data_IF_975357471912
#
_entry.id   IF_975357471912
#
_cell.length_a   1.000
_cell.length_b   1.000
_cell.length_c   1.000
_cell.angle_alpha   90.00
_cell.angle_beta   90.00
_cell.angle_gamma   90.00
#
_symmetry.space_group_name_H-M   'P 1'
#
loop_
_entity.id
_entity.type
_entity.pdbx_description
1 polymer ?
#
# COMPACT_ATOMS: atom_id res chain seq x y z
N UNK A 1 -11.86 -10.52 6.63
CA UNK A 1 -11.89 -12.18 6.56
C UNK A 1 -12.29 -13.01 7.90
N UNK A 2 -11.56 -12.87 9.23
CA UNK A 2 -12.05 -13.39 10.51
C UNK A 2 -13.66 -12.94 10.69
N UNK A 3 -14.55 -11.88 10.53
CA UNK A 3 -15.60 -11.62 11.08
C UNK A 3 -16.56 -12.57 9.98
N UNK A 4 -16.12 -12.86 9.26
CA UNK A 4 -17.42 -13.36 7.82
C UNK A 4 -16.94 -14.94 8.05
N UNK A 5 -15.70 -15.46 8.27
CA UNK A 5 -15.38 -16.61 8.89
C UNK A 5 -16.18 -16.92 10.16
N UNK A 6 -16.45 -16.37 11.16
CA UNK A 6 -16.96 -16.90 11.89
C UNK A 6 -18.83 -16.82 12.09
N UNK A 7 -19.40 -15.67 11.15
CA UNK A 7 -20.51 -15.35 10.61
C UNK A 7 -20.96 -17.04 10.09
N UNK A 8 -20.15 -18.02 9.39
CA UNK A 8 -20.27 -19.23 8.25
C UNK A 8 -19.89 -20.22 9.14
N UNK A 9 -19.72 -20.30 10.86
CA UNK A 9 -19.56 -21.05 11.63
C UNK A 9 -18.29 -21.58 11.87
N UNK A 10 -17.36 -20.69 11.51
CA UNK A 10 -15.47 -20.97 11.90
C UNK A 10 -15.40 -20.65 13.10
N UNK A 11 -14.64 -21.03 13.90
CA UNK A 11 -13.93 -20.90 15.27
C UNK A 11 -12.72 -20.41 14.73
N UNK A 12 -13.00 -18.80 14.39
CA UNK A 12 -11.03 -17.91 14.29
C UNK A 12 -10.59 -17.93 16.06
N UNK A 13 -9.57 -18.41 15.44
CA UNK A 13 -8.65 -18.52 17.05
C UNK A 13 -8.01 -17.36 17.28
N UNK A 14 -6.86 -16.83 16.02
CA UNK A 14 -6.30 -15.38 16.46
C UNK A 14 -6.62 -14.82 14.47
N UNK A 15 -6.12 -13.58 15.30
CA UNK A 15 -5.73 -13.05 14.28
C UNK A 15 -3.91 -12.45 14.86
N UNK A 16 -2.87 -12.75 13.93
CA UNK A 16 -2.00 -12.13 13.91
C UNK A 16 -1.46 -11.18 13.02
N UNK A 17 -0.85 -10.32 13.44
CA UNK A 17 -0.27 -8.81 12.74
C UNK A 17 1.32 -9.08 13.22
N UNK A 18 2.00 -8.98 11.95
CA UNK A 18 3.58 -8.52 12.15
C UNK A 18 3.86 -7.31 12.61
N UNK A 19 3.38 -6.67 12.51
CA UNK A 19 3.91 -5.07 13.20
C UNK A 19 3.01 -4.85 14.29
N UNK A 20 3.63 -3.39 14.96
CA UNK A 20 2.86 -3.85 16.20
C UNK A 20 1.58 -2.77 16.44
N UNK A 21 1.46 -2.58 14.92
CA UNK A 21 0.27 -2.01 14.86
C UNK A 21 -0.65 -2.61 13.98
N UNK A 22 -2.29 -1.89 14.00
CA UNK A 22 -2.77 -2.82 12.61
C UNK A 22 -2.96 -1.45 11.60
N UNK A 23 -2.53 -2.01 10.74
CA UNK A 23 -2.61 -1.01 9.28
C UNK A 23 -3.98 -0.86 8.47
N UNK A 24 -5.15 -1.69 9.51
CA UNK A 24 -6.37 -1.46 8.84
C UNK A 24 -7.09 -0.39 9.58
N UNK A 25 -8.22 -0.30 9.08
CA UNK A 25 -9.39 1.14 9.64
C UNK A 25 -9.61 0.77 11.02
N UNK A 26 -9.60 1.58 12.37
CA UNK A 26 -9.65 1.20 13.99
C UNK A 26 -11.02 0.47 13.78
N UNK A 27 -12.25 1.03 12.87
CA UNK A 27 -13.56 0.66 13.15
C UNK A 27 -13.77 -1.17 12.78
N UNK A 28 -12.59 -1.36 12.01
CA UNK A 28 -13.03 -2.66 11.34
C UNK A 28 -11.80 -3.92 12.90
N UNK A 29 -10.97 -3.33 13.42
CA UNK A 29 -10.51 -4.01 14.32
C UNK A 29 -11.59 -4.36 15.54
N UNK A 30 -12.32 -3.18 15.82
CA UNK A 30 -13.84 -3.16 16.73
C UNK A 30 -15.09 -4.04 16.12
N UNK A 31 -14.93 -3.92 15.05
CA UNK A 31 -16.39 -4.18 14.27
C UNK A 31 -16.06 -5.85 13.93
N UNK A 32 -14.60 -6.26 13.47
CA UNK A 32 -14.17 -7.46 12.99
C UNK A 32 -13.85 -8.19 13.85
N UNK A 33 -13.08 -8.14 15.14
CA UNK A 33 -12.63 -9.33 16.15
C UNK A 33 -12.86 -8.65 17.72
N UNK A 34 -13.08 -7.67 18.08
CA UNK A 34 -13.83 -6.91 19.11
C UNK A 34 -15.40 -7.61 19.86
N UNK A 35 -15.93 -7.41 18.63
CA UNK A 35 -17.37 -7.48 18.99
C UNK A 35 -17.34 -9.38 18.72
N UNK A 36 -16.37 -9.60 18.12
CA UNK A 36 -16.57 -11.12 17.81
C UNK A 36 -15.60 -11.95 18.88
N UNK A 37 -15.18 -10.98 19.65
CA UNK A 37 -14.66 -11.88 20.97
C UNK A 37 -12.89 -12.73 19.86
N UNK A 38 -12.27 -12.46 19.26
CA UNK A 38 -11.26 -12.59 18.15
C UNK A 38 -10.24 -12.11 18.12
N UNK A 39 -8.70 -12.77 19.13
CA UNK A 39 -7.49 -12.13 19.63
C UNK A 39 -7.15 -11.70 18.57
N UNK A 40 -6.77 -10.42 18.92
CA UNK A 40 -5.28 -9.92 17.79
C UNK A 40 -4.23 -10.40 18.75
N UNK A 41 -3.20 -10.64 18.17
CA UNK A 41 -1.83 -10.76 18.12
C UNK A 41 -1.13 -9.82 17.31
N UNK A 42 -0.34 -8.44 18.01
CA UNK A 42 0.63 -7.50 17.22
C UNK A 42 2.01 -7.82 17.44
N UNK A 43 2.85 -7.80 16.99
CA UNK A 43 4.21 -8.11 16.77
C UNK A 43 4.04 -9.51 16.94
N UNK A 44 3.33 -10.13 15.81
CA UNK A 44 3.35 -11.97 16.01
C UNK A 44 3.84 -12.15 14.71
N UNK A 45 4.06 -13.30 14.10
CA UNK A 45 4.32 -14.21 12.91
C UNK A 45 4.38 -15.20 12.88
N UNK A 46 3.74 -16.37 11.93
CA UNK A 46 3.84 -17.53 11.86
C UNK A 46 5.06 -17.89 11.67
N UNK A 47 5.75 -18.87 12.61
CA UNK A 47 7.22 -19.57 12.28
C UNK A 47 7.50 -21.01 11.69
N UNK A 48 6.63 -21.60 11.85
CA UNK A 48 6.13 -23.10 11.60
C UNK A 48 4.67 -23.38 11.65
N UNK A 49 4.14 -24.46 10.74
CA UNK A 49 3.40 -25.08 10.00
C UNK A 49 3.16 -26.35 10.18
N UNK A 50 2.09 -26.93 11.38
CA UNK A 50 2.29 -28.63 11.30
C UNK A 50 1.41 -28.83 10.86
N UNK A 51 1.50 -30.20 9.65
CA UNK A 51 0.44 -31.15 9.12
C UNK A 51 0.98 -30.82 7.82
N UNK A 52 1.55 -32.53 6.75
CA UNK A 52 1.41 -32.29 5.44
C UNK A 52 0.53 -32.22 4.68
N UNK A 53 -0.43 -33.22 5.13
CA UNK A 53 -1.79 -33.57 3.82
C UNK A 53 -2.65 -32.04 4.53
N UNK A 54 -2.60 -31.84 5.54
CA UNK A 54 -3.65 -30.59 6.33
C UNK A 54 -3.43 -30.24 7.36
N UNK A 55 -3.27 -29.15 7.36
CA UNK A 55 -3.12 -28.09 8.77
C UNK A 55 -3.36 -28.54 9.95
N UNK A 56 -2.93 -29.16 10.99
CA UNK A 56 -3.25 -29.52 12.27
C UNK A 56 -2.85 -28.30 12.97
N UNK A 57 -1.67 -27.37 12.91
CA UNK A 57 -1.67 -26.41 13.97
C UNK A 57 -0.77 -25.23 13.27
N UNK A 58 -0.24 -23.93 13.58
CA UNK A 58 1.03 -22.85 13.62
C UNK A 58 1.43 -23.05 15.03
N UNK A 59 3.07 -22.71 14.96
CA UNK A 59 3.29 -21.60 15.79
C UNK A 59 3.86 -20.23 15.79
N UNK A 60 3.38 -19.39 16.42
CA UNK A 60 3.35 -18.53 16.68
C UNK A 60 4.57 -18.00 17.44
N UNK A 61 5.21 -17.02 17.15
CA UNK A 61 6.37 -16.02 17.79
C UNK A 61 6.07 -14.31 17.53
N UNK A 62 6.40 -14.00 18.91
CA UNK A 62 6.69 -12.60 19.05
C UNK A 62 7.76 -12.18 18.08
N UNK A 63 8.13 -10.93 17.52
CA UNK A 63 8.84 -10.39 16.56
C UNK A 63 9.57 -9.35 17.44
N UNK A 64 10.62 -8.89 17.27
CA UNK A 64 11.17 -7.75 17.20
C UNK A 64 11.03 -6.25 16.18
N UNK A 65 11.74 -5.47 16.38
CA UNK A 65 11.85 -4.17 15.93
C UNK A 65 12.10 -4.38 14.39
N UNK A 66 12.84 -5.29 13.96
CA UNK A 66 13.23 -5.99 12.93
C UNK A 66 12.62 -6.86 12.69
N UNK A 67 11.48 -7.55 12.97
CA UNK A 67 10.42 -8.39 12.43
C UNK A 67 11.09 -9.92 12.50
N UNK A 68 12.37 -10.05 13.55
CA UNK A 68 12.51 -11.28 13.75
C UNK A 68 12.19 -12.28 14.72
N UNK A 69 11.64 -13.16 14.95
CA UNK A 69 11.23 -14.07 16.17
C UNK A 69 12.12 -14.32 17.18
N UNK A 70 11.51 -13.66 18.14
CA UNK A 70 12.09 -13.89 19.62
C UNK A 70 12.02 -15.08 20.32
N UNK A 71 13.32 -15.77 20.41
CA UNK A 71 12.80 -17.32 20.72
C UNK A 71 12.44 -17.31 22.24
N UNK A 72 11.55 -18.29 22.79
CA UNK A 72 11.25 -18.57 24.03
C UNK A 72 9.58 -17.82 24.45
N UNK A 73 9.18 -17.27 23.17
CA UNK A 73 8.17 -16.98 22.78
C UNK A 73 7.18 -17.73 21.69
N UNK A 74 7.65 -18.84 21.62
CA UNK A 74 6.67 -19.82 20.21
C UNK A 74 5.05 -20.31 21.35
N UNK A 75 4.25 -20.11 20.63
CA UNK A 75 2.76 -20.54 21.12
C UNK A 75 2.74 -21.56 19.83
N UNK A 76 2.18 -22.40 20.02
CA UNK A 76 1.14 -23.69 19.74
C UNK A 76 0.10 -23.40 19.55
N UNK A 77 -0.61 -23.14 18.07
CA UNK A 77 -2.12 -22.77 18.03
C UNK A 77 -2.64 -23.79 17.15
N UNK A 78 -3.51 -24.95 17.86
CA UNK A 78 -3.70 -26.14 16.83
C UNK A 78 -4.98 -25.12 16.16
N UNK A 79 -5.16 -26.01 14.76
CA UNK A 79 -6.02 -25.28 13.98
C UNK A 79 -5.97 -26.02 13.00
N UNK A 80 -6.97 -26.55 11.73
CA UNK A 80 -7.18 -26.93 10.76
C UNK A 80 -7.04 -26.18 9.39
N UNK A 81 -6.69 -24.86 9.89
CA UNK A 81 -7.01 -23.80 8.41
C UNK A 81 -6.03 -22.64 8.95
N UNK A 82 -5.09 -22.08 8.24
CA UNK A 82 -4.66 -20.73 7.97
C UNK A 82 -4.86 -20.11 6.79
N UNK A 83 -5.40 -18.92 7.26
CA UNK A 83 -5.19 -18.03 6.22
C UNK A 83 -4.42 -16.91 6.27
N UNK A 84 -3.37 -16.92 5.37
CA UNK A 84 -2.22 -15.89 4.98
C UNK A 84 -2.72 -14.49 4.18
N UNK A 85 -2.46 -13.29 5.00
CA UNK A 85 -2.53 -12.16 4.25
C UNK A 85 -1.51 -11.23 4.61
N UNK A 86 -0.15 -11.89 3.59
CA UNK A 86 1.31 -11.41 3.70
C UNK A 86 1.46 -9.95 3.30
N UNK A 87 0.45 -9.48 2.26
CA UNK A 87 0.34 -8.00 1.77
C UNK A 87 0.47 -8.24 -0.22
N UNK A 88 0.01 -7.51 -0.40
CA UNK A 88 -0.12 -7.26 -1.94
C UNK A 88 0.98 -6.95 -2.45
N UNK A 89 1.80 -7.63 -3.72
CA UNK A 89 2.24 -7.01 -4.55
C UNK A 89 2.27 -6.39 -5.89
N UNK A 90 2.26 -5.79 -6.47
CA UNK A 90 1.83 -5.06 -7.55
C UNK A 90 2.40 -5.88 -8.84
N UNK A 91 1.64 -6.55 -9.49
CA UNK A 91 2.12 -7.33 -10.62
C UNK A 91 2.44 -6.79 -11.11
N UNK A 92 3.38 -7.03 -12.47
CA UNK A 92 3.84 -5.94 -13.30
C UNK A 92 5.41 -6.48 -14.63
N UNK A 93 4.59 -7.71 -14.53
CA UNK A 93 5.36 -8.45 -15.89
C UNK A 93 5.12 -7.98 -17.31
N UNK A 94 3.55 -8.04 -17.36
CA UNK A 94 3.89 -6.49 -18.26
C UNK A 94 4.72 -5.31 -18.97
N UNK A 95 4.00 -4.48 -17.30
CA UNK A 95 5.11 -3.28 -17.53
C UNK A 95 6.60 -3.74 -17.65
N UNK A 96 7.25 -4.73 -17.37
CA UNK A 96 8.31 -4.95 -17.04
C UNK A 96 9.11 -5.42 -18.89
N UNK A 97 8.01 -6.25 -19.21
CA UNK A 97 8.28 -6.81 -20.95
C UNK A 97 8.35 -5.31 -22.00
N UNK A 98 7.51 -4.44 -21.41
CA UNK A 98 7.84 -2.80 -22.35
C UNK A 98 8.81 -2.13 -21.61
N UNK A 99 9.67 -2.52 -21.37
CA UNK A 99 10.72 -1.90 -20.18
C UNK A 99 10.52 -0.17 -20.00
N UNK A 100 9.18 -0.25 -19.04
CA UNK A 100 8.95 0.75 -18.40
C UNK A 100 9.72 0.85 -17.19
N UNK A 101 9.86 2.28 -17.13
CA UNK A 101 10.70 2.44 -15.69
C UNK A 101 9.99 1.93 -14.54
N UNK A 102 10.78 1.46 -13.71
CA UNK A 102 9.86 1.22 -12.25
C UNK A 102 10.19 1.50 -11.30
N UNK A 103 9.38 1.47 -10.30
CA UNK A 103 9.47 2.57 -9.10
C UNK A 103 10.20 1.43 -8.37
N UNK A 104 11.42 1.14 -6.95
CA UNK A 104 11.53 0.91 -6.44
C UNK A 104 11.04 0.41 -5.10
N UNK A 105 10.27 1.41 -4.85
CA UNK A 105 9.51 1.38 -3.33
C UNK A 105 8.14 0.97 -3.76
N UNK A 106 7.59 1.14 -4.45
CA UNK A 106 6.30 0.38 -5.10
C UNK A 106 6.34 -0.69 -5.67
N UNK A 107 7.58 -0.91 -6.51
CA UNK A 107 7.23 -2.23 -7.27
C UNK A 107 6.71 -1.70 -8.03
N UNK A 108 5.85 -0.57 -8.81
CA UNK A 108 4.95 -0.33 -10.01
C UNK A 108 6.05 0.66 -10.69
N UNK A 109 5.11 1.08 -11.78
CA UNK A 109 5.91 1.74 -12.78
C UNK A 109 6.32 3.56 -12.02
N UNK A 110 7.36 4.07 -13.06
CA UNK A 110 6.69 5.31 -12.43
C UNK A 110 5.84 6.01 -13.53
N UNK A 111 5.31 6.97 -12.95
CA UNK A 111 4.05 7.34 -13.77
C UNK A 111 4.50 9.47 -13.65
N UNK A 112 3.89 9.90 -14.61
CA UNK A 112 3.27 11.89 -14.27
C UNK A 112 2.61 12.15 -13.79
N UNK A 113 2.04 13.22 -13.70
CA UNK A 113 1.19 13.90 -13.44
C UNK A 113 -0.28 13.39 -13.89
N UNK A 114 -0.22 13.04 -15.34
CA UNK A 114 -1.40 12.24 -15.94
C UNK A 114 -1.57 10.63 -15.81
N UNK A 115 -0.81 9.93 -15.36
CA UNK A 115 -0.31 8.78 -14.47
C UNK A 115 -0.13 7.78 -15.82
N UNK A 116 0.58 8.76 -17.21
CA UNK A 116 1.51 8.01 -18.27
C UNK A 116 2.56 7.68 -17.59
N UNK A 117 3.50 6.45 -18.16
CA UNK A 117 4.16 5.72 -17.79
C UNK A 117 5.48 6.42 -18.51
N UNK A 118 6.67 5.40 -18.70
CA UNK A 118 8.15 6.47 -19.22
C UNK A 118 7.24 5.90 -20.83
N UNK A 119 6.81 4.84 -21.46
CA UNK A 119 6.29 4.52 -22.58
C UNK A 119 5.02 5.70 -22.93
N UNK A 120 5.30 6.20 -23.66
CA UNK A 120 3.92 6.93 -24.96
C UNK A 120 3.12 6.24 -24.71
N UNK A 121 1.94 6.65 -24.50
CA UNK A 121 0.50 6.24 -24.50
C UNK A 121 -0.27 5.22 -23.59
N UNK A 122 1.11 4.95 -22.70
CA UNK A 122 1.08 4.05 -21.77
C UNK A 122 0.66 4.57 -19.98
N UNK A 123 -0.38 4.26 -19.63
CA UNK A 123 -1.03 4.61 -18.53
C UNK A 123 -1.00 3.24 -17.71
N UNK A 124 -0.75 3.90 -16.07
CA UNK A 124 -1.11 2.81 -14.82
C UNK A 124 -1.90 3.33 -13.77
N UNK A 125 -2.72 2.42 -13.34
CA UNK A 125 -3.34 3.05 -12.03
C UNK A 125 -3.80 2.13 -10.91
N UNK A 126 -4.41 2.15 -10.38
CA UNK A 126 -4.71 0.96 -9.12
C UNK A 126 -3.27 0.52 -8.53
N UNK A 127 -3.89 -0.88 -7.74
CA UNK A 127 -2.68 -1.67 -7.37
C UNK A 127 -1.63 -2.31 -8.30
N UNK A 128 -1.39 -2.36 -9.27
CA UNK A 128 -0.45 -2.47 -10.49
C UNK A 128 0.75 -0.93 -10.50
N UNK A 129 -0.11 0.06 -9.85
CA UNK A 129 1.02 1.53 -9.57
C UNK A 129 1.49 1.22 -8.19
N UNK A 130 0.55 1.75 -7.41
CA UNK A 130 0.95 0.87 -5.81
C UNK A 130 -0.18 0.53 -5.12
N UNK A 131 0.24 -0.40 -4.06
CA UNK A 131 -1.04 -0.65 -3.32
C UNK A 131 -1.76 0.16 -2.37
N UNK A 132 -3.15 0.13 -3.03
CA UNK A 132 -4.38 1.23 -2.15
C UNK A 132 -4.88 0.33 -1.04
N UNK A 133 -5.34 1.66 -0.11
CA UNK A 133 -5.89 0.79 1.61
C UNK A 133 -7.75 0.93 1.32
N UNK A 134 -7.99 1.65 0.20
CA UNK A 134 -9.20 1.61 0.24
C UNK A 134 -9.81 1.96 -1.70
N UNK A 135 -10.26 0.82 -1.92
CA UNK A 135 -11.00 0.92 -3.80
C UNK A 135 -11.34 1.90 -4.11
N UNK A 136 -12.07 2.59 -3.07
CA UNK A 136 -12.26 4.18 -3.72
C UNK A 136 -11.58 4.76 -4.44
N UNK A 137 -9.94 5.32 -3.86
CA UNK A 137 -9.13 5.66 -4.41
C UNK A 137 -8.30 4.79 -5.52
N UNK A 138 -8.67 3.38 -5.63
CA UNK A 138 -8.42 2.76 -6.94
C UNK A 138 -9.59 3.26 -8.12
N UNK A 139 -10.71 3.49 -7.68
CA UNK A 139 -11.55 4.09 -8.46
C UNK A 139 -11.35 5.48 -9.36
N UNK A 140 -11.08 6.05 -8.49
CA UNK A 140 -10.79 7.73 -8.33
C UNK A 140 -9.28 7.93 -9.66
N UNK A 141 -8.25 6.81 -9.30
CA UNK A 141 -7.27 6.75 -10.15
C UNK A 141 -7.23 6.37 -11.32
N UNK A 142 -7.98 5.12 -12.04
CA UNK A 142 -8.57 4.91 -13.06
C UNK A 142 -9.27 5.46 -13.79
N UNK A 143 -10.24 6.36 -13.21
CA UNK A 143 -11.27 7.43 -13.63
C UNK A 143 -10.14 8.40 -14.17
N UNK A 144 -9.05 9.00 -13.49
CA UNK A 144 -8.08 10.11 -13.92
C UNK A 144 -7.19 9.03 -14.88
N UNK A 145 -6.69 7.96 -15.20
CA UNK A 145 -5.94 7.69 -16.08
C UNK A 145 -6.58 7.83 -17.37
N UNK A 146 -8.27 7.02 -17.48
CA UNK A 146 -8.63 6.52 -18.34
C UNK A 146 -9.05 8.27 -18.80
N UNK A 147 -9.37 9.35 -18.23
CA UNK A 147 -9.72 10.25 -18.60
C UNK A 147 -8.50 10.54 -19.63
N UNK A 148 -7.39 11.12 -18.70
CA UNK A 148 -5.50 11.24 -19.64
C UNK A 148 -6.06 10.08 -20.75
N UNK A 149 -5.73 9.21 -20.76
CA UNK A 149 -5.86 8.12 -22.12
C UNK A 149 -6.69 8.81 -23.19
N UNK A 150 -7.58 9.09 -22.83
CA UNK A 150 -8.40 10.11 -23.68
C UNK A 150 -8.04 11.49 -24.39
N UNK A 151 -7.20 11.99 -23.32
CA UNK A 151 -6.51 13.48 -24.12
C UNK A 151 -5.16 13.08 -24.79
N UNK A 152 -4.60 11.90 -24.94
CA UNK A 152 -3.88 11.60 -25.29
C UNK A 152 -4.33 11.05 -27.08
N UNK A 153 -5.06 10.54 -27.08
CA UNK A 153 -5.61 9.96 -28.13
C UNK A 153 -6.02 11.56 -28.74
N UNK A 154 -6.39 12.26 -28.78
CA UNK A 154 -6.76 13.30 -29.12
C UNK A 154 -6.00 14.84 -29.33
N UNK A 155 -4.76 13.96 -28.72
CA UNK A 155 -3.68 15.04 -28.82
C UNK A 155 -3.64 16.03 -27.99
N UNK A 156 -4.44 16.36 -27.10
CA UNK A 156 -4.56 16.88 -25.66
C UNK A 156 -3.08 17.59 -24.87
N UNK A 157 -2.74 16.34 -24.81
CA UNK A 157 -1.17 16.66 -23.85
C UNK A 157 -0.26 17.28 -25.00
N UNK A 158 0.55 18.46 -24.28
CA UNK A 158 1.26 18.59 -24.77
C UNK A 158 2.62 17.94 -24.93
N UNK A 159 3.19 18.25 -25.93
CA UNK A 159 4.69 17.75 -25.43
C UNK A 159 5.44 18.32 -24.63
N UNK A 160 6.22 17.44 -23.36
CA UNK A 160 6.41 18.29 -21.88
C UNK A 160 8.35 18.46 -22.43
N UNK A 161 8.43 19.62 -21.84
CA UNK A 161 10.13 20.32 -22.38
C UNK A 161 10.68 20.00 -20.94
N UNK A 162 9.54 20.18 -19.66
CA UNK A 162 10.13 20.28 -18.48
C UNK A 162 9.94 18.76 -17.61
N UNK A 163 10.65 18.38 -17.22
CA UNK A 163 10.42 17.33 -15.89
C UNK A 163 11.10 17.82 -14.22
N UNK A 164 9.64 17.67 -13.70
CA UNK A 164 10.36 18.23 -12.34
C UNK A 164 10.20 16.80 -11.25
N UNK A 165 11.19 16.19 -10.42
CA UNK A 165 11.13 15.36 -9.87
C UNK A 165 10.29 15.18 -8.75
N UNK A 166 9.83 14.58 -7.82
CA UNK A 166 9.12 14.50 -6.84
C UNK A 166 9.58 13.77 -5.55
N UNK A 167 10.46 14.49 -5.06
CA UNK A 167 11.75 13.86 -4.01
C UNK A 167 10.80 13.77 -2.72
N UNK A 168 10.83 12.29 -2.15
CA UNK A 168 9.60 11.93 -0.92
C UNK A 168 11.37 12.10 0.33
N UNK A 169 10.75 13.27 1.04
CA UNK A 169 11.82 13.18 2.49
C UNK A 169 11.13 13.07 3.48
N UNK A 170 11.85 12.96 4.78
CA UNK A 170 11.26 13.38 6.65
C UNK A 170 10.38 11.77 6.64
N UNK A 171 10.67 10.70 6.45
CA UNK A 171 9.84 9.40 6.37
C UNK A 171 8.53 9.31 6.20
N UNK A 172 7.94 10.12 4.68
CA UNK A 172 7.52 9.49 3.77
C UNK A 172 8.29 8.81 2.50
N UNK A 173 8.17 7.69 2.02
CA UNK A 173 8.52 6.64 1.44
C UNK A 173 8.52 6.61 0.04
N UNK A 174 7.69 6.98 -0.48
CA UNK A 174 7.47 7.39 -1.94
C UNK A 174 5.85 8.12 -2.25
N UNK A 175 5.97 8.81 -3.49
CA UNK A 175 5.11 9.78 -4.11
C UNK A 175 4.64 9.43 -6.00
N UNK A 176 3.10 9.56 -5.34
CA UNK A 176 2.73 9.32 -6.90
C UNK A 176 1.77 10.21 -7.52
N UNK A 177 2.11 11.10 -8.33
CA UNK A 177 3.00 10.84 -9.55
C UNK A 177 4.46 11.02 -8.84
N UNK A 178 5.60 10.39 -9.85
CA UNK A 178 7.17 10.65 -9.72
C UNK A 178 7.91 11.27 -9.93
N UNK A 179 7.30 12.39 -11.08
CA UNK A 179 7.55 13.27 -11.31
C UNK A 179 6.01 14.00 -12.69
N UNK A 180 6.68 15.07 -12.37
CA UNK A 180 5.54 16.07 -13.27
C UNK A 180 6.26 16.72 -14.52
N UNK A 181 4.94 16.63 -15.57
CA UNK A 181 5.32 17.88 -16.41
C UNK A 181 4.11 19.11 -16.41
N UNK A 182 5.04 20.34 -16.30
CA UNK A 182 4.59 21.66 -15.51
C UNK A 182 3.23 22.14 -16.98
N UNK A 183 3.89 21.68 -17.93
CA UNK A 183 2.54 21.93 -19.19
C UNK A 183 1.41 21.19 -19.03
N UNK A 184 1.74 20.32 -18.54
CA UNK A 184 0.01 19.22 -18.71
C UNK A 184 -0.60 19.29 -17.35
N UNK A 185 0.23 19.85 -16.21
CA UNK A 185 -1.29 20.15 -14.66
C UNK A 185 -1.85 20.71 -14.69
N UNK A 186 -3.12 20.42 -14.51
CA UNK A 186 -4.41 21.15 -14.42
C UNK A 186 -3.52 22.30 -12.83
N UNK A 187 -4.93 22.95 -13.12
CA UNK A 187 -4.64 24.03 -11.50
C UNK A 187 -4.35 23.19 -10.26
N UNK A 188 -5.00 21.96 -10.00
CA UNK A 188 -4.63 21.37 -8.67
C UNK A 188 -3.88 19.56 -9.02
N UNK A 189 -2.93 19.64 -8.78
CA UNK A 189 -2.51 17.97 -8.84
C UNK A 189 -2.53 17.12 -7.25
N UNK A 190 -3.16 16.33 -7.61
CA UNK A 190 -2.99 15.25 -6.37
C UNK A 190 -2.19 14.53 -6.34
N UNK A 191 -1.23 14.71 -5.29
CA UNK A 191 -0.29 13.69 -4.60
C UNK A 191 -0.34 12.70 -3.54
N UNK A 192 -0.13 11.70 -4.31
CA UNK A 192 -0.37 10.62 -3.33
C UNK A 192 1.07 10.27 -2.36
N UNK A 193 0.85 9.88 -1.20
CA UNK A 193 2.72 9.32 -0.63
C UNK A 193 2.13 8.22 0.60
N UNK A 194 2.90 7.50 0.86
CA UNK A 194 2.61 6.74 2.11
C UNK A 194 4.02 7.19 2.52
N UNK A 195 3.49 7.08 3.65
CA UNK A 195 4.83 7.00 5.38
C UNK A 195 5.32 5.84 5.92
N UNK A 196 6.59 5.83 6.28
CA UNK A 196 7.21 4.88 6.24
C UNK A 196 6.58 4.23 8.07
N UNK A 197 6.11 4.77 9.18
CA UNK A 197 5.67 4.93 10.18
C UNK A 197 4.66 5.60 10.64
N UNK A 198 4.12 5.27 12.19
CA UNK A 198 2.87 6.65 12.76
C UNK A 198 3.81 7.37 13.01
N UNK A 199 2.78 8.52 12.79
CA UNK A 199 3.45 10.10 13.08
C UNK A 199 2.06 11.07 13.78
N UNK A 200 2.41 11.36 15.18
CA UNK A 200 1.25 11.86 15.38
C UNK A 200 2.09 13.37 15.87
N UNK A 201 1.16 14.32 15.54
CA UNK A 201 1.18 15.89 15.66
C UNK A 201 2.26 16.67 14.62
N UNK A 202 2.00 16.00 13.53
CA UNK A 202 2.81 16.32 12.31
C UNK A 202 2.52 17.25 11.83
N UNK A 203 3.42 17.43 10.63
CA UNK A 203 2.95 18.54 8.98
C UNK A 203 3.32 17.82 8.10
N UNK A 204 2.66 17.94 7.05
CA UNK A 204 2.90 17.56 5.23
C UNK A 204 3.10 19.14 4.97
N UNK A 205 4.43 19.15 4.87
CA UNK A 205 5.05 20.55 4.24
C UNK A 205 5.33 19.92 2.57
N UNK A 206 5.32 20.78 1.63
CA UNK A 206 5.96 20.75 0.39
C UNK A 206 7.09 21.63 0.15
N UNK A 207 8.28 21.98 -0.58
CA UNK A 207 9.37 22.68 -0.75
C UNK A 207 8.91 22.65 -2.35
N UNK A 208 9.53 23.67 -2.68
CA UNK A 208 10.07 24.05 -4.15
C UNK A 208 11.13 24.72 -4.38
N UNK A 209 12.17 23.74 -5.08
CA UNK A 209 13.52 24.65 -4.95
C UNK A 209 14.31 25.38 -3.76
N UNK A 210 14.07 24.76 -2.72
CA UNK A 210 14.22 24.77 -1.30
C UNK A 210 13.30 25.75 -0.39
N UNK A 211 12.32 26.33 -1.21
CA UNK A 211 11.64 27.46 -0.28
C UNK A 211 10.27 26.47 -0.38
N UNK A 212 9.67 26.66 1.13
CA UNK A 212 8.24 25.99 1.47
C UNK A 212 7.34 26.51 0.82
N UNK A 213 6.14 25.86 0.23
CA UNK A 213 5.44 26.66 -0.55
C UNK A 213 3.97 25.92 0.02
N UNK A 214 3.99 24.66 0.91
CA UNK A 214 2.92 24.19 1.50
C UNK A 214 3.13 23.91 3.12
N UNK A 215 2.69 23.82 3.82
CA UNK A 215 2.61 23.11 5.10
C UNK A 215 0.93 23.09 5.98
N UNK A 216 0.60 21.83 6.26
CA UNK A 216 -0.51 21.20 6.66
C UNK A 216 -0.32 20.57 7.83
N UNK A 217 -0.98 21.02 8.82
CA UNK A 217 -1.06 20.07 10.45
C UNK A 217 -1.83 18.96 9.82
N UNK A 218 -1.35 17.61 10.35
CA UNK A 218 -1.80 16.33 10.73
C UNK A 218 -1.89 16.11 12.48
N UNK A 219 -3.11 15.49 13.13
CA UNK A 219 -3.35 15.56 14.35
C UNK A 219 -2.52 14.25 14.86
#
# INVERSE_FOLDING_TARGET
MARRMTLEGAHVKVVAELMPYSGGLKRNIVQCLDDYGIPLKLSHTVIDIDGKERVKGVTLAQVDEKGKPIKGTEEYIPCDTLLLSVGLIPENELSRGLDIDMERVTSGPAVNESLETSMEGVFACGNVLHVHDLVDFVSEEAAMAGKNAVKYIKGELAAADKKIDLVPEDGVRYTVPKYIHPENMDEKLTVRFRVGGVFKNCYISTYFDGERIMRRKRP
#
